data_IF_166863250485
#
_entry.id   IF_166863250485
#
_cell.length_a   1.000
_cell.length_b   1.000
_cell.length_c   1.000
_cell.angle_alpha   90.00
_cell.angle_beta   90.00
_cell.angle_gamma   90.00
#
_symmetry.space_group_name_H-M   'P 1'
#
loop_
_entity.id
_entity.type
_entity.pdbx_description
1 polymer ?
#
# COMPACT_ATOMS: atom_id res chain seq x y z
N UNK A 1 -0.02 4.08 18.32
CA UNK A 1 -0.80 3.17 19.81
C UNK A 1 -1.44 4.01 20.14
N UNK A 2 -2.86 3.22 20.82
CA UNK A 2 -4.35 3.88 21.10
C UNK A 2 -4.16 4.50 22.53
N UNK A 3 -5.22 5.42 22.77
CA UNK A 3 -5.15 6.21 23.98
C UNK A 3 -6.62 6.15 24.23
N UNK A 4 -6.91 6.05 25.77
CA UNK A 4 -8.32 6.24 26.29
C UNK A 4 -7.94 6.99 27.28
N UNK A 5 -9.27 8.00 26.92
CA UNK A 5 -9.56 9.10 27.71
C UNK A 5 -10.70 9.07 28.41
N UNK A 6 -10.81 8.99 29.71
CA UNK A 6 -12.83 9.39 30.09
C UNK A 6 -12.78 10.62 30.30
N UNK A 7 -14.40 10.96 30.19
CA UNK A 7 -14.53 12.49 30.78
C UNK A 7 -16.68 12.09 31.07
N UNK A 8 -16.41 13.23 31.98
CA UNK A 8 -17.57 13.27 32.77
C UNK A 8 -18.75 14.27 32.27
N UNK A 9 -17.93 15.60 32.08
CA UNK A 9 -18.86 16.75 31.30
C UNK A 9 -18.76 17.11 30.21
N UNK A 10 -19.06 17.94 29.19
CA UNK A 10 -19.18 18.16 27.86
C UNK A 10 -17.63 19.04 27.97
N UNK A 11 -17.49 19.80 29.04
CA UNK A 11 -16.45 20.72 29.15
C UNK A 11 -15.30 20.28 28.96
N UNK A 12 -14.89 18.93 29.88
CA UNK A 12 -14.33 17.62 30.09
C UNK A 12 -13.50 17.36 28.88
N UNK A 13 -14.71 17.17 28.21
CA UNK A 13 -14.41 16.61 26.69
C UNK A 13 -13.99 17.07 25.38
N UNK A 14 -14.34 18.47 25.69
CA UNK A 14 -13.79 19.82 24.71
C UNK A 14 -12.53 20.12 25.49
N UNK A 15 -11.92 19.93 26.49
CA UNK A 15 -10.36 20.06 27.20
C UNK A 15 -9.77 18.74 26.36
N UNK A 16 -10.43 17.71 26.26
CA UNK A 16 -9.82 16.26 26.04
C UNK A 16 -9.13 16.30 24.35
N UNK A 17 -10.63 16.59 23.41
CA UNK A 17 -10.11 16.53 22.10
C UNK A 17 -9.13 17.69 21.95
N UNK A 18 -8.95 19.36 22.49
CA UNK A 18 -8.03 20.55 22.49
C UNK A 18 -6.49 20.18 22.65
N UNK A 19 -6.71 19.35 23.83
CA UNK A 19 -5.28 18.90 24.40
C UNK A 19 -4.92 17.80 23.79
N UNK A 20 -5.49 16.78 23.00
CA UNK A 20 -5.23 16.06 22.29
C UNK A 20 -5.80 16.13 20.32
N UNK A 21 -5.40 17.35 19.95
CA UNK A 21 -5.67 17.41 19.14
C UNK A 21 -4.63 17.19 17.73
N UNK A 22 -3.12 16.55 18.58
CA UNK A 22 -2.35 16.37 17.41
C UNK A 22 -2.72 14.49 17.27
N UNK A 23 -3.58 13.80 17.84
CA UNK A 23 -3.55 12.76 17.80
C UNK A 23 -5.08 13.06 17.08
N UNK A 24 -5.61 11.55 15.89
CA UNK A 24 -6.70 11.25 15.90
C UNK A 24 -7.80 10.61 16.42
N UNK A 25 -9.15 11.51 16.52
CA UNK A 25 -9.98 10.42 17.02
C UNK A 25 -10.43 9.14 16.62
N UNK A 26 -10.71 8.19 16.89
CA UNK A 26 -10.92 6.73 16.45
C UNK A 26 -12.36 6.71 16.69
N UNK A 27 -12.59 6.94 18.08
CA UNK A 27 -13.85 6.30 18.72
C UNK A 27 -13.97 7.08 20.04
N UNK A 28 -15.49 7.57 20.24
CA UNK A 28 -16.33 8.32 21.02
C UNK A 28 -16.94 7.02 22.03
N UNK A 29 -16.70 6.50 23.18
CA UNK A 29 -17.50 5.24 23.36
C UNK A 29 -18.40 5.66 24.99
N UNK A 30 -19.81 5.62 24.60
CA UNK A 30 -20.75 6.52 26.02
C UNK A 30 -21.18 4.55 26.25
N UNK A 31 -20.93 4.19 27.31
CA UNK A 31 -21.15 3.11 27.83
C UNK A 31 -21.38 3.05 29.75
N UNK A 32 -22.16 2.14 29.70
CA UNK A 32 -22.53 2.00 31.54
C UNK A 32 -21.80 2.58 32.73
N UNK A 33 -20.46 1.96 32.33
CA UNK A 33 -19.42 2.48 33.01
C UNK A 33 -18.56 4.09 33.10
N UNK A 34 -18.99 4.59 31.75
CA UNK A 34 -18.63 5.67 32.00
C UNK A 34 -18.31 6.10 30.19
N UNK A 35 -17.77 7.47 29.98
CA UNK A 35 -17.78 8.00 28.83
C UNK A 35 -16.59 7.92 28.21
N UNK A 36 -15.96 7.71 27.04
CA UNK A 36 -14.29 7.61 26.79
C UNK A 36 -14.14 7.88 25.47
N UNK A 37 -13.24 8.46 25.12
CA UNK A 37 -12.64 8.87 23.85
C UNK A 37 -11.64 8.34 23.83
N UNK A 38 -11.42 7.60 22.50
CA UNK A 38 -9.95 6.64 21.69
C UNK A 38 -9.52 7.32 21.10
N UNK A 39 -8.25 7.81 20.65
CA UNK A 39 -7.60 8.55 20.16
C UNK A 39 -6.10 7.43 19.62
N UNK A 40 -5.91 7.52 18.50
CA UNK A 40 -4.74 6.98 17.85
C UNK A 40 -3.63 8.40 17.28
N UNK A 41 -2.33 7.67 17.45
CA UNK A 41 -1.80 8.02 16.71
C UNK A 41 -1.06 8.17 15.28
N UNK A 42 -1.90 6.66 14.86
CA UNK A 42 -1.68 6.34 13.10
C UNK A 42 -3.44 6.44 12.81
N UNK A 43 -3.96 6.47 11.55
CA UNK A 43 -5.21 5.72 11.56
C UNK A 43 -5.13 4.76 11.18
N UNK A 44 -6.45 3.94 11.97
CA UNK A 44 -6.33 2.67 12.18
C UNK A 44 -6.60 2.34 10.37
N UNK A 45 -5.61 1.33 10.15
CA UNK A 45 -5.61 0.87 8.29
C UNK A 45 -6.61 -0.52 8.82
N UNK A 46 -7.38 0.09 8.22
CA UNK A 46 -8.52 -1.64 7.71
C UNK A 46 -7.90 -1.98 7.12
N UNK A 47 -6.66 -3.28 6.67
CA UNK A 47 -6.68 -4.57 5.65
C UNK A 47 -7.96 -5.24 6.02
N UNK A 48 -8.43 -5.56 4.85
CA UNK A 48 -9.21 -6.03 4.13
C UNK A 48 -8.17 -7.25 3.03
N UNK A 49 -8.20 -8.01 4.05
CA UNK A 49 -7.99 -9.40 3.42
C UNK A 49 -9.15 -9.79 2.30
N UNK A 50 -8.47 -9.68 1.01
CA UNK A 50 -9.28 -10.72 0.19
C UNK A 50 -8.67 -11.78 0.00
N UNK A 51 -9.36 -13.17 0.67
CA UNK A 51 -9.15 -14.44 -0.38
C UNK A 51 -8.66 -14.53 -1.66
N UNK A 52 -7.92 -14.15 -2.50
CA UNK A 52 -8.02 -14.57 -4.09
C UNK A 52 -8.08 -16.41 -3.96
N UNK A 53 -9.07 -16.49 -4.84
CA UNK A 53 -8.99 -17.47 -4.99
C UNK A 53 -7.35 -18.17 -5.72
N UNK A 54 -7.26 -19.67 -5.26
CA UNK A 54 -6.19 -20.43 -5.81
C UNK A 54 -6.35 -20.09 -7.24
N UNK A 55 -7.05 -20.77 -8.15
CA UNK A 55 -7.40 -20.71 -9.37
C UNK A 55 -6.64 -19.10 -10.08
N UNK A 56 -7.34 -17.91 -9.53
CA UNK A 56 -6.60 -16.71 -10.19
C UNK A 56 -5.45 -16.35 -9.69
N UNK A 57 -4.88 -16.77 -8.35
CA UNK A 57 -4.08 -16.75 -8.43
C UNK A 57 -2.62 -16.96 -9.10
N UNK A 58 -2.81 -18.86 -9.35
CA UNK A 58 -2.00 -19.22 -10.37
C UNK A 58 -1.85 -18.69 -11.68
N UNK A 59 -3.15 -18.53 -12.41
CA UNK A 59 -3.72 -18.13 -13.35
C UNK A 59 -2.73 -16.34 -13.89
N UNK A 60 -2.89 -15.62 -12.83
CA UNK A 60 -1.87 -14.33 -12.70
C UNK A 60 -0.47 -14.68 -12.92
N UNK A 61 0.02 -15.46 -11.68
CA UNK A 61 1.46 -16.20 -11.58
C UNK A 61 1.97 -16.35 -13.20
N UNK A 62 0.99 -17.19 -13.43
CA UNK A 62 1.64 -18.01 -15.12
C UNK A 62 1.64 -16.86 -15.92
N UNK A 63 0.51 -16.00 -15.93
CA UNK A 63 0.58 -14.55 -17.03
C UNK A 63 1.93 -13.80 -16.94
N UNK A 64 2.43 -13.46 -15.46
CA UNK A 64 3.58 -13.03 -15.30
C UNK A 64 5.15 -13.96 -15.60
N UNK A 65 5.52 -14.78 -15.67
CA UNK A 65 6.17 -15.59 -15.77
C UNK A 65 6.31 -15.70 -17.34
N UNK A 66 5.34 -15.60 -18.00
CA UNK A 66 5.40 -15.56 -19.47
C UNK A 66 5.73 -14.00 -20.26
N UNK A 67 4.72 -12.81 -19.29
CA UNK A 67 5.63 -11.61 -19.39
C UNK A 67 6.73 -11.27 -19.33
N UNK A 68 6.73 -11.76 -18.38
CA UNK A 68 8.82 -12.12 -17.83
C UNK A 68 9.37 -12.60 -19.41
N UNK A 69 9.32 -13.58 -19.27
CA UNK A 69 9.68 -14.46 -20.45
C UNK A 69 9.65 -13.51 -21.79
N UNK A 70 8.41 -12.94 -22.20
CA UNK A 70 8.46 -11.89 -23.65
C UNK A 70 9.40 -10.88 -23.35
N UNK A 71 9.35 -10.54 -22.36
CA UNK A 71 10.27 -9.26 -22.14
C UNK A 71 11.24 -9.20 -22.50
N UNK A 72 12.09 -10.37 -21.58
CA UNK A 72 13.36 -10.90 -21.89
C UNK A 72 13.92 -11.47 -23.48
N UNK A 73 12.82 -12.10 -24.04
CA UNK A 73 13.13 -11.96 -25.56
C UNK A 73 13.43 -11.18 -26.15
N UNK A 74 12.31 -10.16 -25.71
CA UNK A 74 12.53 -8.83 -26.53
C UNK A 74 13.86 -8.04 -26.14
N UNK A 75 14.32 -7.84 -25.06
CA UNK A 75 15.22 -7.24 -24.70
C UNK A 75 16.92 -8.04 -25.73
N UNK A 76 16.58 -9.43 -25.50
CA UNK A 76 17.98 -10.15 -25.99
C UNK A 76 18.07 -9.70 -27.43
N UNK A 77 16.33 -9.59 -27.95
CA UNK A 77 16.51 -9.34 -30.08
C UNK A 77 17.12 -8.06 -30.13
N UNK A 78 16.58 -7.62 -29.62
CA UNK A 78 17.03 -5.60 -29.16
C UNK A 78 18.43 -5.39 -29.64
N UNK A 79 19.31 -5.98 -28.38
CA UNK A 79 20.89 -6.06 -28.10
C UNK A 79 21.12 -6.92 -28.99
N UNK A 80 21.10 -7.70 -29.90
CA UNK A 80 21.18 -8.94 -31.06
C UNK A 80 21.35 -7.76 -32.40
N UNK A 81 20.09 -7.08 -32.61
CA UNK A 81 19.67 -6.10 -33.74
C UNK A 81 20.71 -5.13 -33.78
N UNK A 82 21.12 -4.30 -32.50
CA UNK A 82 22.48 -3.38 -32.51
C UNK A 82 23.39 -3.81 -33.03
N UNK A 83 23.73 -5.03 -32.23
CA UNK A 83 24.77 -5.44 -32.57
C UNK A 83 25.07 -5.83 -34.43
N UNK A 84 24.26 -6.17 -34.81
CA UNK A 84 24.28 -6.61 -36.93
C UNK A 84 23.70 -5.26 -36.83
N UNK A 85 23.78 -3.73 -36.83
CA UNK A 85 23.65 -2.61 -37.34
C UNK A 85 24.94 -2.38 -37.28
N UNK A 86 25.49 -1.80 -35.66
CA UNK A 86 26.48 -1.65 -35.51
C UNK A 86 27.93 -2.27 -36.55
N UNK A 87 28.40 -3.71 -36.66
CA UNK A 87 28.66 -4.41 -37.82
C UNK A 87 28.26 -3.82 -39.00
N UNK A 88 27.12 -3.95 -39.83
CA UNK A 88 26.60 -3.82 -41.15
C UNK A 88 27.38 -1.70 -41.10
N UNK A 89 26.42 -0.95 -40.33
CA UNK A 89 27.26 0.13 -40.29
C UNK A 89 28.86 0.22 -40.52
N UNK A 90 30.02 -0.41 -39.95
CA UNK A 90 31.31 -0.75 -40.03
C UNK A 90 31.85 -1.26 -41.51
N UNK A 91 30.78 -2.15 -42.08
CA UNK A 91 31.01 -2.25 -43.43
C UNK A 91 30.83 -1.35 -44.61
N UNK A 92 30.08 -0.40 -44.31
CA UNK A 92 29.43 0.30 -45.07
C UNK A 92 30.40 1.65 -45.27
N UNK A 93 30.96 2.29 -44.35
CA UNK A 93 31.42 3.40 -44.16
C UNK A 93 33.12 2.83 -44.16
N UNK A 94 33.47 1.78 -44.68
CA UNK A 94 34.85 1.63 -45.01
C UNK A 94 35.68 1.98 -46.62
#
# INVERSE_FOLDING_TARGET
MKYKYEYKTPEDREKLLNENSTLILIEEQNISDGNFLIFADEPDIIRNYVTVPEEEFEGIKQESVLLKAQSNALSERADFVEDVIAEMATQVYK
#
